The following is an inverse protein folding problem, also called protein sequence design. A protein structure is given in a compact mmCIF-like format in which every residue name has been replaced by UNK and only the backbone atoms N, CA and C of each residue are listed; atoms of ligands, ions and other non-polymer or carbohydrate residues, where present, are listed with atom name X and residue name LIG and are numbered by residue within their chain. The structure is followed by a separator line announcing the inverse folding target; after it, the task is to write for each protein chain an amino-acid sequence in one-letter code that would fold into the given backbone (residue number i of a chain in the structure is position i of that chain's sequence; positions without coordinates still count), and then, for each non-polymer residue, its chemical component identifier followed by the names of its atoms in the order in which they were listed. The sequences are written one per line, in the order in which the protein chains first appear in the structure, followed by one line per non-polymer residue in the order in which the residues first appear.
data_IF_293769494943
#
_entry.id   IF_293769494943
#
_cell.length_a   1.000
_cell.length_b   1.000
_cell.length_c   1.000
_cell.angle_alpha   90.00
_cell.angle_beta   90.00
_cell.angle_gamma   90.00
#
_symmetry.space_group_name_H-M   'P 1'
#
loop_
_entity.id
_entity.type
_entity.pdbx_description
1 polymer ?
#
# COMPACT_ATOMS: atom_id res chain seq x y z
N UNK A 1 -9.24 -12.29 14.18
CA UNK A 1 -9.18 -11.84 13.38
C UNK A 1 -7.68 -12.64 12.88
N UNK A 2 -7.51 -13.18 10.94
CA UNK A 2 -6.49 -13.63 10.56
C UNK A 2 -5.61 -12.37 9.96
N UNK A 3 -4.46 -12.57 9.96
CA UNK A 3 -4.01 -12.12 8.97
C UNK A 3 -3.43 -12.62 7.76
N UNK A 4 -3.65 -11.73 6.84
CA UNK A 4 -3.68 -12.08 5.31
C UNK A 4 -3.01 -11.15 3.98
N UNK A 5 -2.27 -12.27 3.54
CA UNK A 5 -1.37 -11.31 1.87
C UNK A 5 -1.86 -12.11 1.27
N UNK A 6 -2.97 -11.36 0.34
CA UNK A 6 -2.53 -11.82 -1.34
C UNK A 6 -1.24 -11.46 -2.48
N UNK A 7 -1.01 -12.73 -2.73
CA UNK A 7 -0.12 -12.17 -3.92
C UNK A 7 -0.35 -13.16 -5.07
N UNK A 8 0.84 -13.03 -5.91
CA UNK A 8 1.28 -13.71 -7.15
C UNK A 8 2.59 -13.99 -7.58
N UNK A 9 2.55 -15.22 -8.21
CA UNK A 9 3.97 -15.29 -9.28
C UNK A 9 3.96 -15.19 -10.41
N UNK A 10 4.54 -14.08 -11.20
CA UNK A 10 4.69 -14.21 -12.43
C UNK A 10 5.86 -15.34 -13.28
N UNK A 11 6.92 -15.25 -12.29
CA UNK A 11 8.05 -16.11 -13.18
C UNK A 11 8.40 -17.07 -11.72
N UNK A 12 9.44 -17.06 -11.25
CA UNK A 12 9.97 -17.87 -10.43
C UNK A 12 10.37 -16.89 -9.11
N UNK A 13 11.20 -17.98 -7.64
CA UNK A 13 10.93 -17.36 -6.65
C UNK A 13 11.67 -16.54 -6.12
N UNK A 14 13.45 -16.43 -7.34
CA UNK A 14 14.25 -15.47 -7.16
C UNK A 14 13.25 -13.76 -7.66
N UNK A 15 12.61 -13.46 -8.23
CA UNK A 15 12.28 -12.76 -9.28
C UNK A 15 11.29 -12.25 -8.20
N UNK A 16 10.19 -13.00 -7.91
CA UNK A 16 9.29 -12.90 -7.06
C UNK A 16 9.89 -11.95 -5.76
N UNK A 17 10.56 -12.66 -5.03
CA UNK A 17 11.33 -11.87 -3.61
C UNK A 17 12.15 -10.36 -3.93
N UNK A 18 12.43 -10.48 -5.35
CA UNK A 18 13.09 -8.93 -5.78
C UNK A 18 11.86 -8.08 -5.60
N UNK A 19 10.54 -8.18 -6.05
CA UNK A 19 9.18 -7.24 -5.90
C UNK A 19 8.86 -7.62 -4.56
N UNK A 20 8.24 -8.65 -4.32
CA UNK A 20 7.61 -8.86 -2.85
C UNK A 20 8.30 -9.67 -1.66
N UNK A 21 8.82 -9.45 -1.08
CA UNK A 21 10.60 -9.79 -0.28
C UNK A 21 9.88 -10.03 0.54
N UNK A 22 8.72 -11.29 0.36
CA UNK A 22 8.59 -12.31 2.08
C UNK A 22 9.52 -12.53 2.81
N UNK A 23 10.56 -13.17 2.40
CA UNK A 23 11.57 -13.90 3.04
C UNK A 23 12.68 -12.79 3.98
N UNK A 24 12.65 -11.59 3.63
CA UNK A 24 13.05 -10.39 3.82
C UNK A 24 11.84 -10.10 4.80
N UNK A 25 10.98 -9.79 4.80
CA UNK A 25 9.61 -9.30 5.67
C UNK A 25 10.19 -9.86 7.40
N UNK A 26 9.80 -12.11 6.83
CA UNK A 26 9.58 -12.25 7.80
C UNK A 26 10.78 -12.44 8.82
N UNK A 27 12.29 -12.64 8.03
CA UNK A 27 13.35 -12.45 8.32
C UNK A 27 13.64 -11.05 10.08
N UNK A 28 12.95 -10.05 9.01
CA UNK A 28 12.76 -8.69 9.80
C UNK A 28 12.03 -9.09 11.00
N UNK A 29 10.68 -9.32 10.62
CA UNK A 29 10.04 -9.57 12.06
C UNK A 29 10.40 -10.64 13.33
N UNK A 30 11.10 -11.69 12.48
CA UNK A 30 11.79 -12.17 13.73
C UNK A 30 13.21 -11.43 14.37
N UNK A 31 13.26 -10.75 13.78
CA UNK A 31 14.87 -10.21 14.67
C UNK A 31 14.35 -8.89 15.24
N UNK A 32 13.05 -8.40 14.99
CA UNK A 32 11.88 -7.58 15.82
C UNK A 32 11.77 -8.38 17.32
N UNK A 33 11.27 -9.74 17.05
CA UNK A 33 10.64 -10.60 17.73
C UNK A 33 9.23 -10.61 17.88
N UNK A 34 8.86 -10.03 16.40
CA UNK A 34 7.00 -9.80 15.65
C UNK A 34 6.89 -11.29 15.58
N UNK A 35 5.85 -11.20 15.77
CA UNK A 35 4.77 -12.26 15.01
C UNK A 35 4.83 -12.22 13.02
N UNK A 36 4.69 -13.40 12.69
CA UNK A 36 4.65 -13.65 11.62
C UNK A 36 3.77 -14.53 11.31
N UNK A 37 2.68 -14.66 11.42
CA UNK A 37 1.16 -15.77 11.69
C UNK A 37 0.35 -14.94 10.21
N UNK A 38 0.73 -15.30 8.91
CA UNK A 38 0.13 -14.53 7.79
C UNK A 38 -0.49 -15.64 7.17
N UNK A 39 -1.44 -15.35 6.51
CA UNK A 39 -2.43 -16.14 6.02
C UNK A 39 -1.78 -15.49 4.34
N UNK A 40 -0.59 -16.71 3.45
CA UNK A 40 -0.16 -15.79 2.29
C UNK A 40 -1.49 -16.95 1.16
N UNK A 41 -2.21 -15.66 0.47
CA UNK A 41 -3.25 -16.69 -0.27
C UNK A 41 -2.24 -16.27 -2.00
N UNK A 42 -1.60 -17.25 -2.77
CA UNK A 42 -1.26 -17.31 -3.82
C UNK A 42 -2.37 -17.56 -4.99
N UNK A 43 -2.82 -16.48 -5.38
CA UNK A 43 -3.85 -15.99 -6.60
C UNK A 43 -3.34 -16.79 -7.63
N UNK A 44 -2.36 -16.69 -8.02
CA UNK A 44 -1.79 -17.10 -9.17
C UNK A 44 -0.28 -17.62 -9.20
N UNK A 45 0.96 -18.50 -9.64
CA UNK A 45 1.88 -18.75 -9.64
C UNK A 45 2.53 -19.71 -8.40
N UNK A 46 2.19 -20.43 -7.65
CA UNK A 46 1.67 -21.41 -6.52
C UNK A 46 3.17 -22.46 -6.57
N UNK A 47 2.95 -22.97 -8.10
CA UNK A 47 3.54 -23.97 -8.72
C UNK A 47 4.69 -23.32 -9.24
N UNK A 48 5.41 -21.97 -9.23
CA UNK A 48 6.39 -21.01 -9.68
C UNK A 48 7.61 -21.28 -8.89
N UNK A 49 6.72 -20.81 -7.48
CA UNK A 49 8.09 -20.89 -6.46
C UNK A 49 8.03 -22.16 -6.02
N UNK A 50 9.58 -22.48 -6.29
CA UNK A 50 10.35 -23.38 -5.15
C UNK A 50 10.24 -24.03 -4.25
N UNK A 51 10.14 -24.91 -4.08
CA UNK A 51 10.12 -25.90 -2.49
C UNK A 51 11.10 -25.40 -1.48
N UNK A 52 12.20 -24.91 -1.67
CA UNK A 52 12.97 -24.66 -0.79
C UNK A 52 12.83 -23.32 -0.41
N UNK A 53 11.93 -22.13 -1.48
CA UNK A 53 11.48 -20.72 -0.94
C UNK A 53 10.57 -20.75 0.00
N UNK A 54 9.35 -22.05 -0.68
CA UNK A 54 8.43 -22.13 0.07
C UNK A 54 8.24 -22.45 1.90
N UNK A 55 9.47 -23.40 1.71
CA UNK A 55 9.50 -23.90 3.45
C UNK A 55 10.70 -23.26 4.21
N UNK A 56 11.23 -22.07 3.14
CA UNK A 56 12.02 -20.87 4.36
C UNK A 56 10.97 -19.72 4.39
N UNK A 57 9.90 -19.81 4.36
CA UNK A 57 8.34 -18.87 4.02
C UNK A 57 8.08 -20.11 5.40
N UNK A 58 7.64 -20.77 5.77
CA UNK A 58 6.82 -21.47 6.64
C UNK A 58 7.71 -21.84 7.89
N UNK A 59 8.91 -21.60 7.63
CA UNK A 59 10.02 -21.76 8.45
C UNK A 59 9.94 -20.30 9.51
N UNK A 60 9.38 -19.21 8.82
CA UNK A 60 9.29 -17.80 9.32
C UNK A 60 8.19 -17.88 9.91
N UNK A 61 6.96 -18.79 9.51
CA UNK A 61 6.09 -18.80 10.61
C UNK A 61 4.59 -18.64 9.33
N UNK A 62 4.99 -18.20 8.24
CA UNK A 62 3.73 -17.93 7.30
C UNK A 62 2.92 -19.22 6.56
N UNK A 63 2.06 -19.46 6.62
CA UNK A 63 0.81 -20.59 5.80
C UNK A 63 0.90 -20.07 4.92
N UNK A 64 1.22 -21.05 3.67
CA UNK A 64 0.85 -20.42 2.36
C UNK A 64 -0.14 -21.43 1.54
N UNK A 65 -0.55 -20.94 0.87
CA UNK A 65 -2.08 -21.66 0.53
C UNK A 65 -1.96 -21.32 -1.20
N UNK A 66 -2.13 -21.86 -1.91
CA UNK A 66 -2.51 -22.13 -3.23
C UNK A 66 -3.98 -22.02 -3.72
N UNK A 67 -4.63 -20.45 -3.64
CA UNK A 67 -5.75 -20.02 -4.06
C UNK A 67 -6.12 -19.87 -5.73
N UNK A 68 -4.77 -20.43 -6.76
CA UNK A 68 -5.37 -20.37 -8.03
C UNK A 68 -6.58 -20.97 -8.49
N UNK A 69 -7.24 -22.13 -7.92
CA UNK A 69 -8.43 -22.92 -8.56
C UNK A 69 -9.63 -21.63 -8.26
N UNK A 70 -9.62 -21.13 -7.00
CA UNK A 70 -10.95 -20.34 -7.05
C UNK A 70 -10.38 -19.55 -7.73
N UNK A 71 -8.71 -18.47 -7.57
CA UNK A 71 -9.08 -17.17 -8.29
C UNK A 71 -9.37 -17.56 -10.12
N UNK A 72 -9.39 -18.99 -10.13
CA UNK A 72 -9.88 -19.05 -11.81
C UNK A 72 -11.10 -18.93 -11.81
N UNK A 73 -11.70 -20.27 -11.32
CA UNK A 73 -13.07 -19.98 -11.27
C UNK A 73 -13.81 -18.63 -11.64
N UNK A 74 -13.64 -17.50 -10.50
CA UNK A 74 -14.01 -16.22 -10.13
C UNK A 74 -13.40 -15.36 -11.32
N UNK A 75 -11.84 -15.30 -11.53
CA UNK A 75 -11.80 -14.68 -13.11
C UNK A 75 -12.78 -15.26 -14.55
N UNK A 76 -13.30 -16.66 -14.41
CA UNK A 76 -13.81 -16.68 -15.51
C UNK A 76 -15.38 -16.41 -15.37
N UNK A 77 -15.86 -16.17 -14.00
CA UNK A 77 -17.00 -14.96 -14.02
C UNK A 77 -17.24 -13.99 -13.87
N UNK A 78 -16.36 -13.57 -13.35
CA UNK A 78 -15.97 -11.78 -13.55
C UNK A 78 -14.94 -11.64 -14.74
N UNK A 79 -15.20 -12.21 -15.91
CA UNK A 79 -14.44 -12.38 -17.33
C UNK A 79 -14.24 -10.99 -18.05
N UNK A 80 -15.06 -9.95 -17.37
CA UNK A 80 -15.32 -8.14 -18.09
C UNK A 80 -14.22 -7.69 -17.37
N UNK A 81 -13.70 -8.27 -15.90
CA UNK A 81 -12.93 -7.37 -15.66
C UNK A 81 -11.23 -7.85 -16.26
N UNK A 82 -10.99 -8.68 -17.42
CA UNK A 82 -10.04 -8.80 -18.22
C UNK A 82 -9.90 -7.53 -18.63
N UNK A 83 -10.60 -6.43 -19.40
CA UNK A 83 -10.42 -5.51 -20.07
C UNK A 83 -9.24 -4.52 -19.50
N UNK A 84 -9.05 -4.55 -17.77
CA UNK A 84 -7.98 -3.66 -17.18
C UNK A 84 -6.66 -4.28 -17.10
N UNK A 85 -6.41 -5.96 -17.66
CA UNK A 85 -5.28 -6.80 -17.70
C UNK A 85 -5.77 -7.43 -16.80
N UNK A 86 -4.42 -8.30 -16.63
CA UNK A 86 -4.01 -9.02 -14.81
C UNK A 86 -4.08 -8.47 -13.44
N UNK A 87 -3.21 -7.71 -13.67
CA UNK A 87 -2.72 -7.01 -12.73
C UNK A 87 -4.65 -6.42 -11.81
N UNK A 88 -5.21 -5.67 -12.54
CA UNK A 88 -6.00 -5.00 -12.06
C UNK A 88 -7.57 -6.05 -11.78
N UNK A 89 -7.33 -7.17 -12.49
CA UNK A 89 -8.44 -8.27 -12.52
C UNK A 89 -7.96 -8.94 -11.00
N UNK A 90 -6.74 -9.17 -11.07
CA UNK A 90 -5.92 -10.03 -9.37
C UNK A 90 -6.65 -9.18 -8.30
N UNK A 91 -6.01 -7.85 -8.46
CA UNK A 91 -6.61 -6.49 -7.31
C UNK A 91 -7.81 -6.53 -6.60
N UNK A 92 -9.28 -6.49 -8.04
CA UNK A 92 -10.44 -6.87 -8.02
C UNK A 92 -10.66 -7.95 -7.25
N UNK A 93 -10.08 -9.08 -7.76
CA UNK A 93 -10.99 -10.12 -7.45
C UNK A 93 -10.28 -10.46 -6.27
N UNK A 94 -9.21 -10.51 -5.43
CA UNK A 94 -8.64 -10.77 -4.41
C UNK A 94 -9.09 -10.83 -3.09
N UNK A 95 -10.36 -10.19 -2.79
CA UNK A 95 -11.69 -9.79 -1.97
C UNK A 95 -12.63 -11.13 -2.03
N UNK A 96 -12.91 -11.04 -2.77
CA UNK A 96 -13.48 -12.37 -3.34
C UNK A 96 -12.80 -13.92 -2.60
N UNK A 97 -11.92 -14.37 -3.49
CA UNK A 97 -11.16 -14.61 -3.01
C UNK A 97 -10.83 -15.27 -1.42
N UNK A 98 -10.36 -14.40 -0.84
CA UNK A 98 -10.57 -13.87 0.75
C UNK A 98 -11.32 -14.57 0.90
N UNK A 99 -12.96 -14.05 0.75
CA UNK A 99 -14.51 -14.56 1.02
C UNK A 99 -14.23 -15.40 1.34
N UNK A 100 -14.46 -16.46 -0.19
CA UNK A 100 -14.12 -18.02 -0.39
C UNK A 100 -13.16 -18.54 0.40
N UNK A 101 -12.02 -18.12 0.66
CA UNK A 101 -11.30 -19.08 1.50
C UNK A 101 -11.04 -19.20 2.78
N UNK A 102 -11.57 -17.95 3.27
CA UNK A 102 -11.37 -17.63 4.83
C UNK A 102 -13.14 -17.28 5.55
N UNK A 103 -13.96 -17.66 5.32
CA UNK A 103 -15.42 -16.94 5.37
C UNK A 103 -15.81 -16.99 6.14
N UNK A 104 -16.27 -15.77 6.68
CA UNK A 104 -16.86 -15.73 7.75
C UNK A 104 -15.88 -15.07 9.20
N UNK A 105 -14.82 -14.97 8.87
CA UNK A 105 -13.30 -14.91 9.24
C UNK A 105 -13.23 -13.05 9.86
N UNK A 106 -13.16 -13.12 10.35
CA UNK A 106 -12.60 -11.26 10.26
C UNK A 106 -11.01 -11.06 10.49
N UNK A 107 -11.03 -10.54 9.52
CA UNK A 107 -9.37 -9.96 8.69
C UNK A 107 -8.76 -8.75 8.68
N UNK A 108 -7.44 -8.69 8.98
CA UNK A 108 -6.58 -7.67 8.83
C UNK A 108 -5.70 -7.68 7.14
N UNK A 109 -5.97 -7.49 6.41
CA UNK A 109 -5.58 -7.33 5.12
C UNK A 109 -4.34 -6.30 5.21
N UNK A 110 -2.54 -7.11 4.26
CA UNK A 110 -1.48 -6.20 4.12
C UNK A 110 -1.32 -6.47 2.83
N UNK A 111 -1.00 -5.18 2.02
CA UNK A 111 -0.05 -5.78 1.11
C UNK A 111 1.22 -6.52 0.99
N UNK A 112 1.42 -6.72 0.13
CA UNK A 112 2.76 -7.46 0.58
C UNK A 112 4.41 -6.70 0.20
N UNK A 113 4.32 -5.65 0.16
CA UNK A 113 5.06 -4.96 0.37
C UNK A 113 5.18 -3.48 1.22
N UNK A 114 4.00 -4.04 2.60
CA UNK A 114 3.80 -3.23 3.97
C UNK A 114 5.44 -3.64 4.74
N UNK A 115 6.17 -3.28 5.06
CA UNK A 115 7.09 -3.24 6.27
C UNK A 115 7.28 -3.00 7.10
N UNK A 116 6.80 -3.77 8.52
CA UNK A 116 6.31 -3.64 9.87
C UNK A 116 7.61 -2.80 11.05
N UNK A 117 7.10 -1.86 11.56
CA UNK A 117 7.69 -1.49 12.77
C UNK A 117 7.01 -1.40 14.41
N UNK A 118 5.98 -2.54 14.06
CA UNK A 118 5.09 -2.79 15.50
C UNK A 118 4.76 -4.54 14.87
N UNK A 119 4.96 -5.31 16.34
CA UNK A 119 4.45 -6.43 15.57
C UNK A 119 2.48 -6.19 15.13
N UNK A 120 2.65 -7.17 14.27
CA UNK A 120 0.91 -7.18 13.22
C UNK A 120 0.04 -7.58 14.42
N UNK A 121 0.51 -8.18 15.44
CA UNK A 121 -0.69 -9.15 16.13
C UNK A 121 -0.73 -8.04 17.41
N UNK A 122 0.04 -7.36 17.43
CA UNK A 122 -0.49 -5.93 18.46
C UNK A 122 -1.10 -5.01 17.76
N UNK A 123 -1.19 -4.62 16.36
CA UNK A 123 -1.84 -4.13 15.56
C UNK A 123 -3.35 -4.45 15.18
N UNK A 124 -3.11 -5.69 15.23
CA UNK A 124 -4.68 -6.59 15.30
C UNK A 124 -5.42 -6.74 16.46
N UNK A 125 -4.71 -6.43 17.33
CA UNK A 125 -5.42 -6.34 18.79
C UNK A 125 -6.16 -4.99 18.46
N UNK A 126 -5.20 -3.80 18.66
CA UNK A 126 -5.94 -2.36 18.60
C UNK A 126 -7.11 -2.40 17.44
N UNK A 127 -7.01 -3.06 16.29
CA UNK A 127 -8.24 -3.16 15.31
C UNK A 127 -9.35 -3.95 15.66
N UNK A 128 -9.19 -4.69 16.51
CA UNK A 128 -10.03 -5.74 17.05
C UNK A 128 -11.43 -5.12 17.02
N UNK A 129 -12.02 -5.76 15.97
CA UNK A 129 -14.10 -5.36 15.57
C UNK A 129 -14.42 -4.16 14.97
N UNK A 130 -12.45 -3.59 13.92
CA UNK A 130 -13.15 -2.47 13.68
C UNK A 130 -12.83 -3.21 11.76
N UNK A 131 -13.76 -2.25 11.04
CA UNK A 131 -13.94 -2.44 9.68
C UNK A 131 -13.76 -1.22 9.15
N UNK A 132 -11.86 -0.96 8.06
CA UNK A 132 -11.71 0.29 7.72
C UNK A 132 -10.79 0.03 7.08
N UNK A 133 -10.59 0.67 5.52
CA UNK A 133 -10.00 0.95 4.68
C UNK A 133 -8.75 2.30 4.88
N UNK A 134 -7.46 2.01 5.42
CA UNK A 134 -6.76 2.73 5.57
C UNK A 134 -6.52 4.17 4.25
N UNK A 135 -6.94 5.26 4.76
CA UNK A 135 -6.87 6.25 3.85
C UNK A 135 -7.05 6.24 2.73
N UNK A 136 -8.35 5.10 2.25
CA UNK A 136 -8.80 4.75 0.74
C UNK A 136 -8.23 3.97 0.24
N UNK A 137 -6.83 3.69 0.78
CA UNK A 137 -5.79 2.27 -0.63
C UNK A 137 -6.13 1.12 0.50
N UNK A 138 -5.61 0.22 -0.52
CA UNK A 138 -6.31 -1.07 -0.39
C UNK A 138 -5.02 -1.90 0.28
N UNK A 139 -3.75 -1.78 0.78
CA UNK A 139 -2.55 -2.12 1.35
C UNK A 139 -2.82 -2.16 2.98
N UNK A 140 -3.72 -1.60 3.15
CA UNK A 140 -4.13 -2.26 5.11
C UNK A 140 -5.78 -1.95 4.95
N UNK A 141 -6.43 -2.65 5.29
CA UNK A 141 -8.01 -2.97 5.27
C UNK A 141 -8.01 -4.46 6.64
N UNK A 142 -8.93 -3.20 7.67
CA UNK A 142 -9.53 -4.39 8.55
C UNK A 142 -10.90 -4.69 8.35
N UNK A 143 -11.08 -5.73 8.67
CA UNK A 143 -12.64 -6.20 8.14
C UNK A 143 -13.10 -7.26 9.01
N UNK A 144 -14.16 -6.52 10.02
CA UNK A 144 -14.28 -7.32 11.19
C UNK A 144 -16.00 -7.51 11.00
N UNK A 145 -17.22 -6.84 10.45
CA UNK A 145 -18.49 -6.71 9.47
C UNK A 145 -18.18 -8.01 8.87
N UNK A 146 -18.90 -9.04 9.10
CA UNK A 146 -19.38 -10.23 8.03
C UNK A 146 -20.09 -9.76 7.12
N UNK A 147 -20.86 -8.73 6.52
CA UNK A 147 -21.80 -7.82 5.47
C UNK A 147 -20.61 -7.44 4.60
N UNK A 148 -19.67 -7.09 4.67
CA UNK A 148 -18.93 -6.05 4.30
C UNK A 148 -18.52 -7.24 2.77
N UNK A 149 -18.08 -8.45 2.58
CA UNK A 149 -17.55 -9.19 1.61
C UNK A 149 -19.06 -9.12 0.59
N UNK A 150 -20.26 -9.16 1.16
CA UNK A 150 -21.16 -9.08 0.27
C UNK A 150 -21.54 -8.03 -0.38
N UNK A 151 -21.60 -7.06 0.35
CA UNK A 151 -21.30 -5.50 -0.14
C UNK A 151 -20.36 -5.24 -0.82
N UNK A 152 -19.60 -5.62 -1.10
CA UNK A 152 -18.43 -5.61 -2.11
C UNK A 152 -19.29 -6.33 -3.11
N UNK A 153 -19.14 -7.44 -3.21
CA UNK A 153 -19.67 -8.42 -4.29
C UNK A 153 -20.40 -7.91 -4.68
N UNK A 154 -21.31 -7.27 -4.34
CA UNK A 154 -22.83 -7.06 -4.93
C UNK A 154 -22.61 -5.61 -5.29
N UNK A 155 -22.04 -4.88 -5.24
CA UNK A 155 -21.37 -3.44 -6.11
C UNK A 155 -20.43 -3.46 -7.34
N UNK A 156 -19.72 -5.09 -7.26
CA UNK A 156 -18.83 -5.87 -7.77
C UNK A 156 -19.44 -6.05 -9.32
N UNK A 157 -20.61 -7.10 -8.66
CA UNK A 157 -21.80 -7.72 -10.07
C UNK A 157 -22.26 -6.44 -10.76
N UNK A 158 -22.50 -5.46 -9.97
CA UNK A 158 -23.47 -4.03 -10.77
C UNK A 158 -22.81 -3.77 -11.73
N UNK A 159 -21.12 -3.73 -11.33
CA UNK A 159 -19.94 -2.62 -11.90
C UNK A 159 -19.59 -3.12 -13.40
N UNK A 160 -19.66 -4.79 -12.75
CA UNK A 160 -19.54 -5.60 -13.86
C UNK A 160 -20.47 -5.63 -15.23
N UNK A 161 -21.65 -5.68 -14.76
CA UNK A 161 -22.86 -5.85 -15.90
C UNK A 161 -22.17 -4.60 -17.02
N UNK A 162 -21.60 -3.74 -16.12
CA UNK A 162 -22.16 -2.24 -17.41
C UNK A 162 -21.10 -1.56 -16.09
N UNK A 163 -19.60 -1.58 -17.05
CA UNK A 163 -18.24 -0.70 -16.55
C UNK A 163 -18.47 0.87 -16.70
N UNK A 164 -19.00 0.73 -17.83
CA UNK A 164 -18.96 1.99 -18.57
C UNK A 164 -20.66 2.84 -17.89
N UNK A 165 -21.31 2.82 -17.44
CA UNK A 165 -22.38 3.23 -16.96
C UNK A 165 -22.43 3.61 -15.79
N UNK A 166 -21.83 2.33 -15.07
CA UNK A 166 -21.80 2.10 -13.67
C UNK A 166 -20.63 2.83 -12.97
N UNK A 167 -19.35 3.55 -14.04
CA UNK A 167 -18.42 4.41 -13.59
C UNK A 167 -18.69 5.86 -14.36
N UNK A 168 -19.95 6.14 -15.12
CA UNK A 168 -20.55 7.29 -15.30
C UNK A 168 -21.08 7.69 -14.50
N UNK A 169 -21.75 7.25 -13.31
CA UNK A 169 -23.00 6.87 -12.33
C UNK A 169 -22.18 7.61 -11.06
N UNK A 170 -20.88 6.70 -10.94
CA UNK A 170 -20.32 7.06 -9.91
C UNK A 170 -19.13 8.17 -9.96
N UNK A 171 -18.85 8.54 -11.58
CA UNK A 171 -18.08 10.35 -11.66
C UNK A 171 -19.30 11.09 -11.13
N UNK A 172 -20.34 10.88 -11.46
CA UNK A 172 -22.02 11.89 -11.25
C UNK A 172 -21.67 12.05 -9.40
N UNK A 173 -22.37 11.29 -9.08
CA UNK A 173 -22.19 10.70 -7.37
C UNK A 173 -20.50 11.26 -6.52
N UNK A 174 -19.42 11.77 -7.31
CA UNK A 174 -18.36 12.33 -6.70
C UNK A 174 -18.64 13.70 -6.05
N UNK A 175 -19.83 14.13 -5.79
CA UNK A 175 -20.10 15.67 -5.28
C UNK A 175 -19.17 15.38 -3.78
N UNK A 176 -19.00 16.44 -3.66
CA UNK A 176 -18.32 16.34 -2.14
C UNK A 176 -17.18 15.46 -1.82
N UNK A 177 -16.75 15.02 -2.85
CA UNK A 177 -15.42 13.68 -2.82
C UNK A 177 -14.73 14.18 -1.51
N UNK A 178 -13.86 15.39 -1.58
CA UNK A 178 -12.75 15.86 -0.52
C UNK A 178 -13.29 15.61 0.88
N UNK A 179 -14.51 16.30 0.95
CA UNK A 179 -15.06 15.76 2.46
C UNK A 179 -14.93 14.42 2.95
N UNK A 180 -15.50 13.88 1.81
CA UNK A 180 -15.36 12.20 2.37
C UNK A 180 -14.05 11.84 2.04
N UNK A 181 -12.99 12.05 1.74
CA UNK A 181 -11.48 11.97 1.60
C UNK A 181 -11.20 12.44 3.46
N UNK A 182 -11.67 13.36 3.75
CA UNK A 182 -11.20 14.04 4.97
C UNK A 182 -11.88 13.04 6.28
N UNK A 183 -13.19 12.86 6.05
CA UNK A 183 -13.71 12.40 7.20
C UNK A 183 -14.48 10.92 6.75
N UNK A 184 -14.09 9.98 6.16
CA UNK A 184 -14.52 8.91 5.39
C UNK A 184 -13.33 7.96 5.20
N UNK A 185 -11.84 8.41 5.26
CA UNK A 185 -11.02 8.10 3.92
C UNK A 185 -11.68 7.14 2.84
N UNK A 186 -12.16 8.24 2.36
CA UNK A 186 -12.41 7.41 0.63
C UNK A 186 -11.37 7.45 -0.29
N UNK A 187 -10.21 7.79 0.38
CA UNK A 187 -8.90 8.20 -0.81
C UNK A 187 -9.37 9.19 -1.54
N UNK A 188 -8.74 9.04 -2.72
CA UNK A 188 -8.63 9.74 -4.05
C UNK A 188 -9.08 9.29 -5.63
N UNK A 189 -10.24 9.59 -5.93
CA UNK A 189 -10.13 9.15 -7.35
C UNK A 189 -10.57 10.11 -8.07
N UNK A 190 -9.46 10.10 -9.41
CA UNK A 190 -9.22 11.51 -9.95
C UNK A 190 -9.65 10.96 -11.79
N UNK A 191 -10.07 9.55 -12.05
CA UNK A 191 -10.21 8.93 -12.85
C UNK A 191 -12.33 8.71 -13.04
N UNK A 192 -12.43 9.14 -14.73
CA UNK A 192 -13.82 8.81 -14.97
C UNK A 192 -14.03 7.65 -14.69
N UNK A 193 -13.52 6.88 -15.35
CA UNK A 193 -13.67 5.29 -15.80
C UNK A 193 -12.95 4.97 -14.64
N UNK A 194 -13.76 3.91 -13.51
CA UNK A 194 -13.38 3.23 -12.61
C UNK A 194 -12.08 1.99 -13.30
N UNK A 195 -10.96 2.03 -13.31
CA UNK A 195 -10.30 1.46 -13.75
C UNK A 195 -9.09 0.41 -13.03
N UNK A 196 -9.49 0.08 -11.27
CA UNK A 196 -8.71 -0.12 -10.17
C UNK A 196 -9.77 -0.59 -8.70
N UNK A 197 -9.17 -1.72 -8.14
CA UNK A 197 -9.71 -2.12 -6.93
C UNK A 197 -9.97 -0.57 -5.95
N UNK A 198 -8.96 0.02 -5.81
CA UNK A 198 -9.00 1.32 -5.39
C UNK A 198 -9.59 2.57 -5.96
N UNK A 199 -10.00 2.97 -7.29
CA UNK A 199 -10.67 3.74 -7.54
C UNK A 199 -12.51 3.33 -7.28
N UNK A 200 -12.05 1.73 -7.01
CA UNK A 200 -13.55 1.43 -6.65
C UNK A 200 -13.88 1.35 -5.61
N UNK A 201 -13.07 0.94 -4.72
CA UNK A 201 -13.43 1.15 -3.32
C UNK A 201 -13.57 2.54 -2.72
N UNK A 202 -12.98 3.55 -3.25
CA UNK A 202 -12.95 4.97 -3.32
C UNK A 202 -14.42 5.48 -3.20
N UNK A 203 -14.83 5.26 -4.50
CA UNK A 203 -16.65 5.23 -5.03
C UNK A 203 -17.52 4.65 -3.62
N UNK A 204 -17.42 3.22 -3.16
CA UNK A 204 -17.89 2.67 -2.42
C UNK A 204 -18.60 2.81 -1.09
N UNK A 205 -16.63 3.83 -0.97
CA UNK A 205 -16.93 4.19 0.82
C UNK A 205 -17.52 5.52 1.01
N UNK A 206 -17.31 6.55 -0.27
CA UNK A 206 -18.12 7.73 -0.39
C UNK A 206 -19.37 7.69 -0.74
N UNK A 207 -20.10 6.60 -1.03
CA UNK A 207 -21.37 6.37 -1.13
C UNK A 207 -22.18 5.75 -0.10
N UNK A 208 -21.43 5.69 0.86
CA UNK A 208 -21.89 4.63 2.06
C UNK A 208 -22.51 3.44 1.62
N UNK A 209 -21.48 2.29 -0.07
CA UNK A 209 -22.21 1.18 -0.41
C UNK A 209 -21.35 0.04 0.17
N UNK A 210 -20.24 0.53 1.12
CA UNK A 210 -19.49 -0.75 1.85
C UNK A 210 -19.62 0.30 3.42
N UNK A 211 -19.55 -0.71 4.24
CA UNK A 211 -19.31 -0.31 5.82
C UNK A 211 -18.01 0.15 5.64
N UNK A 212 -17.25 0.95 6.34
CA UNK A 212 -16.43 1.76 7.08
C UNK A 212 -16.49 2.38 8.33
N UNK A 213 -15.89 1.96 9.35
CA UNK A 213 -16.09 2.77 10.52
C UNK A 213 -15.18 3.92 10.50
N UNK A 214 -15.58 5.17 11.68
CA UNK A 214 -14.99 6.43 11.71
C UNK A 214 -13.56 6.39 11.64
N UNK A 215 -13.03 6.72 10.91
CA UNK A 215 -11.43 7.31 10.80
C UNK A 215 -10.89 7.99 12.08
N UNK A 216 -11.77 8.89 13.00
CA UNK A 216 -11.39 9.43 14.28
C UNK A 216 -11.23 8.21 15.43
N UNK A 217 -12.31 7.25 15.04
CA UNK A 217 -12.32 6.15 16.16
C UNK A 217 -11.00 5.24 15.82
N UNK A 218 -10.67 5.07 14.60
CA UNK A 218 -9.19 4.51 14.74
C UNK A 218 -7.93 5.12 15.14
N UNK A 219 -7.90 6.06 14.54
CA UNK A 219 -6.83 7.29 15.34
C UNK A 219 -6.73 7.17 16.34
N UNK A 220 -7.88 7.20 17.48
CA UNK A 220 -8.35 7.22 18.45
C UNK A 220 -6.91 5.65 19.30
N UNK A 221 -7.72 4.38 18.55
CA UNK A 221 -7.26 3.46 18.80
C UNK A 221 -5.90 3.23 18.62
N UNK A 222 -5.10 3.81 17.87
CA UNK A 222 -3.62 3.85 17.04
C UNK A 222 -3.02 5.26 17.80
N UNK A 223 -3.27 5.92 18.60
CA UNK A 223 -2.83 7.04 18.86
C UNK A 223 -1.16 7.48 19.13
N UNK A 224 -0.44 6.06 19.61
CA UNK A 224 0.81 5.65 19.62
C UNK A 224 1.29 6.17 18.43
N UNK A 225 0.79 5.53 17.29
CA UNK A 225 1.65 5.11 15.87
C UNK A 225 1.23 6.29 15.07
N UNK A 226 2.27 6.24 13.73
CA UNK A 226 1.92 7.48 13.11
C UNK A 226 1.70 6.18 11.89
N UNK A 227 0.44 6.15 10.97
CA UNK A 227 -0.14 5.99 9.97
C UNK A 227 0.05 6.22 8.65
N UNK A 228 0.17 5.67 7.76
CA UNK A 228 -0.21 6.32 6.28
C UNK A 228 -0.53 5.24 5.17
N UNK A 229 -0.87 5.39 4.61
CA UNK A 229 -1.24 4.79 3.11
C UNK A 229 0.03 5.41 2.35
N UNK A 230 1.10 6.27 2.08
CA UNK A 230 1.99 6.55 1.50
C UNK A 230 2.67 7.52 1.96
N UNK A 231 3.88 7.03 2.51
CA UNK A 231 5.37 7.76 2.74
C UNK A 231 5.38 8.80 1.96
N UNK A 232 5.36 9.54 0.87
CA UNK A 232 5.14 10.53 -0.02
C UNK A 232 3.88 11.48 0.32
N UNK A 233 2.86 11.41 1.18
CA UNK A 233 1.94 12.14 1.47
C UNK A 233 2.17 12.24 2.93
N UNK A 234 2.98 12.53 3.23
CA UNK A 234 3.22 12.26 4.90
C UNK A 234 2.62 13.86 5.43
N UNK A 235 2.82 14.80 4.61
CA UNK A 235 2.36 16.31 4.89
C UNK A 235 1.14 16.99 4.50
N UNK A 236 0.38 15.93 3.67
CA UNK A 236 -1.14 16.09 3.64
C UNK A 236 -1.39 15.18 4.85
N UNK A 237 -1.65 14.69 5.34
CA UNK A 237 -2.41 13.21 6.28
C UNK A 237 -2.64 14.22 7.75
N UNK A 238 -3.99 14.32 7.99
CA UNK A 238 -3.82 14.96 9.38
C UNK A 238 -3.74 13.77 10.71
N UNK A 239 -3.63 14.16 11.66
CA UNK A 239 -3.45 14.87 12.39
C UNK A 239 -1.42 15.20 12.24
N UNK A 240 -0.90 14.26 11.04
CA UNK A 240 0.71 14.52 11.23
C UNK A 240 1.45 15.45 10.21
N UNK A 241 0.44 15.87 9.43
CA UNK A 241 1.11 17.53 8.84
C UNK A 241 0.99 18.43 9.67
N UNK A 242 0.45 18.07 10.94
CA UNK A 242 0.61 19.90 12.22
C UNK A 242 2.28 19.41 12.65
N UNK A 243 2.56 18.37 12.72
CA UNK A 243 3.83 18.67 13.31
C UNK A 243 5.10 18.38 12.20
N UNK A 244 5.21 19.37 11.40
CA UNK A 244 6.11 19.52 10.27
C UNK A 244 6.95 20.57 10.95
N UNK A 245 8.49 20.95 10.25
CA UNK A 245 9.13 19.53 9.81
C UNK A 245 9.17 18.21 10.96
N UNK A 246 9.12 17.23 10.19
CA UNK A 246 9.62 15.97 10.86
C UNK A 246 11.01 15.67 11.48
N UNK A 247 11.03 15.13 12.15
CA UNK A 247 12.47 14.26 13.03
C UNK A 247 11.95 13.13 12.76
N UNK A 248 12.58 12.19 11.68
CA UNK A 248 13.03 11.04 12.19
C UNK A 248 14.36 10.14 13.09
N UNK A 249 14.00 9.26 13.41
CA UNK A 249 15.13 8.98 13.76
C UNK A 249 14.67 7.46 14.45
N UNK A 250 15.69 6.21 14.20
CA UNK A 250 15.80 4.74 14.04
C UNK A 250 16.14 4.24 15.81
N UNK A 251 15.54 3.45 16.81
CA UNK A 251 16.36 3.04 17.71
C UNK A 251 15.45 1.36 17.66
N UNK A 252 16.57 0.63 18.08
CA UNK A 252 16.68 -0.52 17.78
C UNK A 252 15.70 -0.91 16.59
N UNK A 253 16.18 -0.90 15.46
CA UNK A 253 15.58 -1.24 14.16
C UNK A 253 13.75 -0.83 14.36
N UNK A 254 13.54 0.20 14.97
CA UNK A 254 12.37 0.49 14.74
C UNK A 254 12.72 1.91 14.68
N UNK A 255 11.78 2.33 13.78
CA UNK A 255 11.54 3.81 13.11
C UNK A 255 10.17 4.81 13.61
N UNK A 256 10.76 6.20 14.13
CA UNK A 256 10.41 6.96 14.83
C UNK A 256 9.82 8.28 13.93
N UNK A 257 9.09 8.74 13.47
CA UNK A 257 9.06 9.93 13.37
C UNK A 257 8.38 11.73 14.17
N UNK A 258 8.72 12.22 14.61
CA UNK A 258 8.60 13.40 15.94
C UNK A 258 8.73 12.99 17.49
N UNK A 259 8.85 11.19 18.02
CA UNK A 259 8.76 10.78 18.74
C UNK A 259 7.68 9.51 18.97
N UNK A 260 6.99 10.12 17.76
CA UNK A 260 6.32 8.68 17.44
C UNK A 260 6.57 7.62 16.54
N UNK A 261 5.96 6.37 17.26
CA UNK A 261 6.38 5.39 15.98
C UNK A 261 5.38 5.03 14.99
N UNK A 262 6.48 4.81 13.90
CA UNK A 262 5.83 4.29 12.80
C UNK A 262 5.31 3.20 12.55
N UNK A 263 3.65 2.69 12.26
CA UNK A 263 3.43 1.49 12.44
C UNK A 263 3.65 0.62 11.61
N UNK A 264 3.95 0.88 9.96
CA UNK A 264 4.76 0.19 9.30
C UNK A 264 5.10 1.54 7.89
N UNK A 265 5.46 0.79 7.12
CA UNK A 265 6.02 1.34 5.95
C UNK A 265 5.56 0.73 4.71
N UNK A 266 4.47 1.62 4.17
CA UNK A 266 4.05 0.88 2.69
C UNK A 266 4.85 1.27 1.70
N UNK A 267 5.26 0.50 1.06
CA UNK A 267 6.84 0.26 0.33
C UNK A 267 6.01 0.30 -1.22
N UNK A 268 5.22 0.81 -1.85
CA UNK A 268 4.09 1.16 -2.85
C UNK A 268 5.69 1.34 -3.84
N UNK A 269 5.33 1.12 -5.49
CA UNK A 269 6.06 0.91 -6.08
C UNK A 269 6.70 3.07 -6.84
N UNK A 270 5.65 4.06 -6.30
CA UNK A 270 6.39 5.18 -6.37
C UNK A 270 7.66 5.23 -5.35
N UNK A 271 6.96 5.11 -3.76
CA UNK A 271 8.15 4.73 -2.90
C UNK A 271 9.42 4.49 -2.81
N UNK A 272 9.31 3.35 -3.24
CA UNK A 272 10.32 2.49 -4.15
C UNK A 272 11.44 3.04 -5.27
N UNK A 273 10.51 3.88 -6.30
CA UNK A 273 11.05 4.16 -7.11
C UNK A 273 11.91 5.62 -6.93
N UNK A 274 11.01 6.57 -5.56
CA UNK A 274 11.51 7.72 -5.34
C UNK A 274 12.88 7.49 -4.20
N UNK A 275 12.92 6.25 -3.42
CA UNK A 275 14.20 6.07 -2.62
C UNK A 275 15.32 5.74 -3.82
N UNK A 276 14.95 4.94 -4.80
CA UNK A 276 16.05 4.17 -5.35
C UNK A 276 16.24 5.46 -6.11
N UNK A 277 15.60 6.78 -6.92
CA UNK A 277 16.21 7.85 -7.64
C UNK A 277 17.43 8.69 -6.27
N UNK A 278 16.52 8.67 -4.83
CA UNK A 278 17.01 9.09 -3.82
C UNK A 278 18.55 8.54 -3.71
N UNK A 279 19.00 7.40 -3.96
CA UNK A 279 20.03 6.59 -4.06
C UNK A 279 21.66 6.63 -4.82
N UNK A 280 20.24 7.14 -5.71
CA UNK A 280 21.05 6.89 -7.37
C UNK A 280 21.75 8.29 -7.41
N UNK A 281 21.37 9.89 -7.17
CA UNK A 281 21.51 10.94 -7.00
C UNK A 281 22.40 11.07 -5.84
N UNK A 282 22.48 10.58 -4.15
CA UNK A 282 23.42 10.71 -3.44
C UNK A 282 24.64 10.24 -3.70
N UNK A 283 24.97 9.12 -4.62
CA UNK A 283 26.06 8.29 -5.12
C UNK A 283 26.82 9.14 -6.18
N UNK A 284 26.13 9.74 -6.61
CA UNK A 284 26.48 10.73 -8.08
C UNK A 284 27.55 12.02 -7.55
N UNK A 285 26.24 12.86 -7.08
CA UNK A 285 25.90 14.01 -6.77
C UNK A 285 25.89 14.47 -4.94
N UNK A 286 26.91 13.60 -4.57
CA UNK A 286 27.49 13.83 -3.01
C UNK A 286 27.24 15.31 -2.29
N UNK A 287 27.44 16.21 -3.55
CA UNK A 287 27.68 17.85 -2.98
C UNK A 287 26.76 18.69 -3.15
N UNK A 288 25.23 18.08 -4.01
CA UNK A 288 24.32 18.95 -4.32
C UNK A 288 22.75 18.50 -3.57
N UNK A 289 23.13 19.84 -2.50
CA UNK A 289 20.94 19.16 -1.81
C UNK A 289 20.53 20.21 -2.94
N UNK A 290 20.01 19.41 -4.37
CA UNK A 290 18.47 19.01 -4.77
C UNK A 290 17.67 19.06 -4.36
N UNK A 291 16.51 19.20 -4.60
CA UNK A 291 14.69 18.50 -4.27
C UNK A 291 15.15 17.42 -5.33
N UNK A 292 14.62 16.55 -4.57
CA UNK A 292 13.99 15.56 -5.51
C UNK A 292 13.04 15.45 -5.48
N UNK A 293 12.20 15.91 -6.86
CA UNK A 293 10.43 16.14 -6.81
C UNK A 293 10.55 14.29 -6.54
N UNK A 294 9.30 14.36 -5.66
CA UNK A 294 8.40 13.04 -6.27
C UNK A 294 7.59 12.71 -7.35
N UNK A 295 7.30 11.84 -8.17
CA UNK A 295 6.46 11.56 -9.12
C UNK A 295 5.00 11.80 -9.03
N UNK A 296 4.64 12.06 -7.93
CA UNK A 296 3.28 12.22 -7.35
C UNK A 296 2.68 13.78 -6.85
N UNK A 297 3.37 14.88 -7.10
CA UNK A 297 3.69 16.42 -6.96
C UNK A 297 3.14 16.87 -8.12
N UNK A 298 1.79 16.46 -8.16
CA UNK A 298 1.18 17.90 -9.54
C UNK A 298 1.41 18.89 -9.73
N UNK A 299 2.19 19.60 -10.34
CA UNK A 299 3.24 20.86 -9.88
C UNK A 299 2.64 21.67 -10.84
N UNK A 300 1.02 22.31 -10.29
CA UNK A 300 0.32 23.19 -10.53
C UNK A 300 1.65 24.40 -10.94
N UNK A 301 2.27 24.67 -12.12
CA UNK A 301 2.38 26.09 -12.28
C UNK A 301 3.48 26.00 -13.54
N UNK A 302 2.90 26.70 -14.74
CA UNK A 302 3.83 26.86 -15.71
C UNK A 302 5.37 27.06 -15.77
N UNK A 303 6.42 27.31 -14.81
CA UNK A 303 7.49 27.79 -15.01
C UNK A 303 8.49 26.87 -14.09
N UNK A 304 8.34 26.23 -13.39
CA UNK A 304 9.30 25.25 -13.33
C UNK A 304 9.30 23.86 -13.65
N UNK A 305 8.58 23.87 -15.15
CA UNK A 305 8.52 22.55 -16.05
C UNK A 305 9.89 22.37 -16.85
N UNK A 306 10.73 23.30 -17.13
CA UNK A 306 11.76 23.21 -18.41
C UNK A 306 12.60 22.43 -17.66
N UNK A 307 13.06 23.06 -16.44
CA UNK A 307 14.86 22.22 -15.84
C UNK A 307 14.28 21.03 -15.58
N UNK A 308 13.09 21.20 -14.44
CA UNK A 308 12.73 19.81 -13.73
C UNK A 308 12.90 18.90 -14.79
N UNK A 309 12.19 18.99 -16.41
CA UNK A 309 11.73 17.82 -17.18
C UNK A 309 12.85 17.40 -17.86
N UNK A 310 13.87 18.09 -17.99
CA UNK A 310 15.15 17.66 -18.83
C UNK A 310 15.63 16.98 -17.52
N UNK A 311 16.27 17.77 -16.51
CA UNK A 311 16.93 17.06 -14.98
C UNK A 311 16.29 15.59 -15.21
N UNK A 312 15.09 15.48 -14.97
CA UNK A 312 14.33 14.46 -14.42
C UNK A 312 14.47 13.33 -15.78
N UNK A 313 14.01 13.50 -17.36
CA UNK A 313 14.39 12.85 -18.25
C UNK A 313 16.08 12.20 -18.56
N UNK A 314 16.84 13.16 -17.93
CA UNK A 314 18.13 12.38 -17.52
C UNK A 314 18.25 11.55 -16.42
N UNK A 315 17.77 12.04 -15.04
CA UNK A 315 17.73 11.05 -14.11
C UNK A 315 17.10 9.91 -14.20
N UNK A 316 15.79 9.89 -14.71
CA UNK A 316 15.18 8.85 -15.33
C UNK A 316 15.62 8.00 -16.75
N UNK A 317 16.77 8.36 -17.32
CA UNK A 317 17.46 7.40 -18.20
C UNK A 317 18.47 7.12 -17.90
N UNK A 318 18.69 7.44 -16.82
CA UNK A 318 20.31 6.60 -16.28
C UNK A 318 20.47 6.47 -14.75
N UNK A 319 18.93 6.28 -14.28
CA UNK A 319 18.82 5.78 -12.81
C UNK A 319 19.25 4.15 -13.26
N UNK A 320 19.94 3.33 -12.04
CA UNK A 320 19.68 1.98 -12.03
C UNK A 320 18.00 1.92 -11.55
N UNK A 321 17.16 0.74 -11.76
CA UNK A 321 16.16 0.50 -11.13
C UNK A 321 16.60 -0.35 -10.66
N UNK A 322 16.76 -0.10 -9.28
CA UNK A 322 16.67 -0.89 -8.06
C UNK A 322 15.24 -1.83 -7.62
N UNK A 323 15.53 -2.97 -7.65
CA UNK A 323 14.17 -3.94 -7.01
C UNK A 323 13.93 -3.21 -5.76
N UNK A 324 12.80 -3.83 -5.54
CA UNK A 324 12.66 -3.50 -4.09
C UNK A 324 12.66 -4.61 -2.98
N UNK A 325 13.74 -5.50 -2.96
CA UNK A 325 14.18 -6.18 -2.14
C UNK A 325 15.81 -5.15 -2.11
N UNK A 326 16.60 -4.59 -2.81
CA UNK A 326 17.73 -3.67 -2.58
C UNK A 326 17.34 -2.73 -2.24
N UNK A 327 16.26 -1.55 -2.42
CA UNK A 327 16.08 -1.44 -1.40
C UNK A 327 15.44 -1.21 -0.02
N UNK A 328 15.08 -2.43 0.22
CA UNK A 328 14.81 -2.86 1.42
C UNK A 328 16.11 -3.02 2.05
N UNK A 329 16.76 -3.90 1.24
CA UNK A 329 18.09 -4.54 1.92
C UNK A 329 19.01 -2.83 2.87
N UNK A 330 19.26 -2.08 1.73
CA UNK A 330 19.59 -0.77 1.77
C UNK A 330 18.92 0.15 3.05
N UNK A 331 17.28 0.17 3.27
CA UNK A 331 17.27 0.77 3.84
C UNK A 331 16.90 0.55 5.33
N UNK A 332 16.76 -1.03 5.68
CA UNK A 332 16.34 -1.31 6.90
C UNK A 332 17.26 -2.46 7.26
N UNK A 333 18.71 -2.58 6.49
CA UNK A 333 20.04 -3.38 7.08
C UNK A 333 21.27 -2.24 7.39
N UNK A 334 21.24 -1.58 6.27
CA UNK A 334 22.58 -0.33 6.05
C UNK A 334 22.39 0.51 6.28
N UNK A 335 21.41 1.50 5.97
CA UNK A 335 21.08 2.76 6.56
C UNK A 335 19.75 2.77 6.95
N UNK A 336 19.22 3.71 7.42
CA UNK A 336 17.83 4.30 7.50
C UNK A 336 17.49 5.75 6.71
N UNK A 337 16.10 5.85 6.95
CA UNK A 337 15.54 7.00 6.30
C UNK A 337 16.37 8.65 6.86
N UNK A 338 17.17 8.58 7.54
CA UNK A 338 17.81 9.77 8.04
C UNK A 338 17.94 10.79 7.25
N UNK A 339 18.53 10.89 6.25
CA UNK A 339 18.64 11.46 5.19
C UNK A 339 17.93 11.68 4.05
N UNK A 340 16.91 11.18 4.45
CA UNK A 340 15.31 11.04 3.47
C UNK A 340 14.18 12.18 4.47
N UNK A 341 14.38 12.41 6.00
CA UNK A 341 13.57 12.78 6.48
C UNK A 341 13.65 13.90 7.17
N UNK A 342 15.25 13.55 7.50
CA UNK A 342 15.54 14.78 8.95
C UNK A 342 15.96 16.47 7.87
N UNK A 343 16.46 16.40 6.76
CA UNK A 343 16.95 17.55 6.26
C UNK A 343 16.40 17.98 4.96
N UNK A 344 14.83 17.48 5.17
CA UNK A 344 13.87 17.85 3.79
C UNK A 344 13.40 18.98 4.02
N UNK A 345 13.65 20.60 3.68
CA UNK A 345 12.82 21.37 3.85
C UNK A 345 11.76 21.93 2.84
N UNK A 346 10.89 20.31 1.91
CA UNK A 346 10.20 20.61 0.76
C UNK A 346 8.90 20.46 1.30
N UNK A 347 9.15 19.36 2.93
CA UNK A 347 7.27 19.60 3.50
C UNK A 347 6.71 20.72 3.72
N UNK A 348 7.49 21.70 3.99
CA UNK A 348 7.17 22.79 4.61
C UNK A 348 6.39 23.85 3.13
N UNK A 349 5.11 23.93 3.69
CA UNK A 349 3.89 24.78 2.88
C UNK A 349 5.25 26.14 2.19
N UNK A 350 4.89 26.63 0.99
CA UNK A 350 5.48 28.19 0.84
C UNK A 350 6.89 27.96 0.50
N UNK A 351 7.98 26.90 0.54
CA UNK A 351 8.91 27.10 0.39
C UNK A 351 9.66 27.16 -0.66
N UNK A 352 7.85 27.19 -1.86
CA UNK A 352 8.29 27.39 -3.33
C UNK A 352 7.14 28.47 -4.03
N UNK A 353 6.98 28.96 -2.93
CA UNK A 353 5.40 30.36 -3.92
C UNK A 353 6.59 31.02 -4.72
#
# INVERSE_FOLDING_TARGET
MKSVICVWCNNNSHEFEQQIPLNFLGKRNHALGFSNQFEILFLDGFDRIDQQYKNSLEELGYSLHDCSKIFASLSNQYSALSRFGDYEKKCFLRWLVIEQYLSGEAIAHYDGDIVFNEDPSILQQKMHNKTFMLQGCPALICISDKDWFNQYQSQLEVFVNNIEEYSEQAWQEREEWELSQENKWAGSRFRRIISSDQDFFSHLIHTDRISQDNPQEIISNLQSYILWENPLYLHVYSPWNKNLPFRYKRINNIDFINEQQVAFWHMQGYFVKYLGKYLYLKNILKFLNMRLTNEMEVLGGDKGEYFSKLTRKIIDKFHKNYSRLEIYNFYFKEKSFDDVFNNQVWWQKGVFV
#
